data_IF_205059468903
#
_entry.id   IF_205059468903
#
_cell.length_a   1.000
_cell.length_b   1.000
_cell.length_c   1.000
_cell.angle_alpha   90.00
_cell.angle_beta   90.00
_cell.angle_gamma   90.00
#
_symmetry.space_group_name_H-M   'P 1'
#
loop_
_entity.id
_entity.type
_entity.pdbx_description
1 polymer ?
#
# COMPACT_ATOMS: atom_id res chain seq x y z
N UNK A 1 0.38 -51.39 -10.39
CA UNK A 1 0.30 -51.04 -9.23
C UNK A 1 1.31 -49.03 -9.62
N UNK A 2 2.03 -49.19 -10.93
CA UNK A 2 2.99 -47.92 -11.14
C UNK A 2 2.13 -46.90 -11.79
N UNK A 3 0.88 -47.19 -12.58
CA UNK A 3 -0.12 -46.46 -12.92
C UNK A 3 -0.81 -45.47 -12.53
N UNK A 4 -1.58 -45.58 -11.43
CA UNK A 4 -2.25 -45.32 -10.26
C UNK A 4 -2.09 -44.05 -9.81
N UNK A 5 -0.48 -43.90 -9.71
CA UNK A 5 0.39 -43.13 -8.83
C UNK A 5 0.39 -41.54 -10.09
N UNK A 6 0.14 -41.63 -11.02
CA UNK A 6 0.32 -40.79 -11.97
C UNK A 6 -0.71 -39.82 -11.98
N UNK A 7 -2.49 -40.83 -12.21
CA UNK A 7 -3.64 -40.42 -11.93
C UNK A 7 -3.62 -39.14 -10.91
N UNK A 8 -3.22 -39.89 -9.83
CA UNK A 8 -3.76 -38.88 -8.49
C UNK A 8 -2.69 -38.06 -8.27
N UNK A 9 -1.67 -37.75 -8.53
CA UNK A 9 -0.68 -36.42 -8.87
C UNK A 9 -0.75 -36.02 -10.34
N UNK A 10 -2.29 -35.93 -10.70
CA UNK A 10 -2.12 -35.21 -11.84
C UNK A 10 -3.69 -34.46 -11.29
N UNK A 11 -4.72 -35.39 -10.72
CA UNK A 11 -5.73 -34.65 -9.76
C UNK A 11 -5.52 -33.50 -8.90
N UNK A 12 -4.63 -34.16 -8.46
CA UNK A 12 -4.27 -33.04 -7.02
C UNK A 12 -3.22 -31.83 -7.71
N UNK A 13 -2.81 -31.67 -8.98
CA UNK A 13 -2.18 -30.80 -9.71
C UNK A 13 -2.90 -29.65 -10.29
N UNK A 14 -4.61 -30.12 -10.65
CA UNK A 14 -5.87 -29.74 -11.35
C UNK A 14 -6.62 -29.17 -10.26
N UNK A 15 -6.66 -30.02 -9.34
CA UNK A 15 -7.16 -29.18 -8.10
C UNK A 15 -6.56 -27.89 -7.27
N UNK A 16 -5.23 -27.94 -7.58
CA UNK A 16 -4.73 -26.28 -6.78
C UNK A 16 -4.61 -25.17 -8.01
N UNK A 17 -5.00 -25.45 -9.16
CA UNK A 17 -4.87 -24.06 -9.95
C UNK A 17 -6.37 -23.39 -10.17
N UNK A 18 -6.93 -24.12 -9.80
CA UNK A 18 -8.54 -23.48 -9.67
C UNK A 18 -9.00 -22.35 -8.55
N UNK A 19 -7.47 -22.06 -7.63
CA UNK A 19 -8.46 -21.11 -6.59
C UNK A 19 -7.92 -19.75 -6.83
N UNK A 20 -7.16 -19.58 -7.90
CA UNK A 20 -6.03 -18.02 -8.06
C UNK A 20 -6.70 -17.39 -9.30
N UNK A 21 -8.03 -17.08 -9.50
CA UNK A 21 -8.82 -16.19 -10.70
C UNK A 21 -9.61 -15.33 -10.13
N UNK A 22 -8.89 -13.75 -9.25
CA UNK A 22 -9.86 -13.32 -9.52
C UNK A 22 -9.39 -11.88 -10.36
N UNK A 23 -10.09 -12.26 -11.63
CA UNK A 23 -9.51 -11.39 -12.53
C UNK A 23 -8.67 -10.08 -12.91
N UNK A 24 -7.76 -10.31 -13.25
CA UNK A 24 -6.95 -9.48 -13.90
C UNK A 24 -7.55 -8.98 -15.78
N UNK A 25 -8.10 -7.96 -15.75
CA UNK A 25 -8.81 -7.60 -16.87
C UNK A 25 -8.18 -5.93 -17.07
N UNK A 26 -7.43 -5.98 -18.44
CA UNK A 26 -6.54 -4.66 -18.72
C UNK A 26 -5.44 -5.05 -19.59
N UNK A 27 -4.97 -4.42 -20.20
CA UNK A 27 -4.08 -5.07 -21.66
C UNK A 27 -2.80 -5.25 -21.00
N UNK A 28 -3.05 -4.93 -20.23
CA UNK A 28 -1.65 -4.95 -18.71
C UNK A 28 -1.30 -5.61 -17.95
N UNK A 29 -2.02 -6.21 -17.43
CA UNK A 29 -2.20 -6.85 -16.06
C UNK A 29 -2.26 -5.97 -15.04
N UNK A 30 -3.16 -4.93 -15.26
CA UNK A 30 -3.46 -3.86 -14.06
C UNK A 30 -4.47 -4.09 -13.32
N UNK A 31 -4.60 -3.49 -11.88
CA UNK A 31 -5.79 -4.14 -11.10
C UNK A 31 -6.98 -3.27 -12.14
N UNK A 32 -7.70 -3.59 -12.47
CA UNK A 32 -8.80 -2.75 -12.72
C UNK A 32 -9.76 -2.10 -11.62
N UNK A 33 -10.20 -0.88 -11.48
CA UNK A 33 -11.01 -0.60 -10.98
C UNK A 33 -12.11 0.31 -11.87
N UNK A 34 -13.43 0.09 -11.92
CA UNK A 34 -14.85 0.60 -12.68
C UNK A 34 -14.00 2.43 -12.51
N UNK A 35 -14.05 2.55 -13.96
CA UNK A 35 -13.95 4.23 -14.45
C UNK A 35 -12.40 4.34 -14.60
N UNK A 36 -11.57 3.41 -14.41
CA UNK A 36 -9.96 3.64 -15.03
C UNK A 36 -10.05 3.75 -16.85
N UNK A 37 -9.31 4.41 -17.18
CA UNK A 37 -9.08 4.31 -18.93
C UNK A 37 -7.96 3.15 -19.19
N UNK A 38 -8.64 1.91 -19.99
CA UNK A 38 -7.92 0.88 -20.41
C UNK A 38 -8.56 -0.29 -19.50
N UNK A 39 -9.84 -0.01 -18.86
CA UNK A 39 -10.22 -0.88 -17.68
C UNK A 39 -11.78 -1.32 -19.05
N UNK A 40 -12.15 -0.60 -19.85
CA UNK A 40 -13.30 -0.32 -20.91
C UNK A 40 -14.12 -2.00 -21.11
N UNK A 41 -12.87 -3.04 -20.96
CA UNK A 41 -12.97 -4.38 -21.43
C UNK A 41 -13.44 -5.24 -20.30
N UNK A 42 -13.14 -4.65 -18.87
CA UNK A 42 -13.90 -5.76 -17.64
C UNK A 42 -14.95 -5.77 -17.92
N UNK A 43 -15.38 -6.90 -17.69
CA UNK A 43 -17.15 -6.89 -17.57
C UNK A 43 -17.44 -6.82 -16.20
N UNK A 44 -17.29 -5.51 -15.49
CA UNK A 44 -17.79 -5.71 -13.84
C UNK A 44 -18.86 -5.57 -14.41
N UNK A 45 -19.57 -6.68 -14.23
CA UNK A 45 -20.79 -6.63 -14.01
C UNK A 45 -22.03 -5.64 -13.38
N UNK A 46 -22.66 -4.59 -14.36
CA UNK A 46 -23.26 -3.47 -13.43
C UNK A 46 -24.47 -3.42 -12.85
N UNK A 47 -24.82 -2.65 -12.01
CA UNK A 47 -25.95 -2.68 -11.22
C UNK A 47 -27.26 -2.65 -11.70
N UNK A 48 -27.57 -4.36 -11.58
CA UNK A 48 -29.08 -4.67 -11.78
C UNK A 48 -29.38 -6.37 -11.75
N UNK A 49 -28.33 -6.78 -11.81
CA UNK A 49 -28.70 -8.28 -12.72
C UNK A 49 -28.03 -9.36 -11.64
N UNK A 50 -29.55 -10.02 -10.91
CA UNK A 50 -29.16 -11.16 -10.63
C UNK A 50 -28.65 -11.91 -11.03
N UNK A 51 -27.80 -12.42 -10.53
CA UNK A 51 -26.79 -13.56 -11.28
C UNK A 51 -27.48 -14.92 -11.85
N UNK A 52 -27.50 -15.31 -12.78
CA UNK A 52 -26.99 -16.43 -13.80
C UNK A 52 -26.30 -16.57 -14.69
N UNK A 53 -25.40 -17.73 -14.38
CA UNK A 53 -24.24 -17.97 -15.21
C UNK A 53 -24.58 -18.09 -16.87
N UNK A 54 -23.60 -18.19 -17.59
CA UNK A 54 -24.24 -18.34 -18.84
C UNK A 54 -24.01 -20.21 -19.01
N UNK A 55 -24.82 -21.18 -19.23
CA UNK A 55 -24.96 -22.29 -19.50
C UNK A 55 -25.16 -22.88 -20.62
N UNK A 56 -24.42 -23.73 -21.05
CA UNK A 56 -25.09 -24.61 -22.56
C UNK A 56 -26.42 -24.76 -22.59
N UNK A 57 -26.58 -25.14 -23.86
CA UNK A 57 -27.83 -26.20 -23.80
C UNK A 57 -28.33 -27.37 -23.41
N UNK A 58 -27.36 -27.81 -22.33
CA UNK A 58 -27.41 -28.69 -21.21
C UNK A 58 -27.64 -28.25 -19.83
N UNK A 59 -27.60 -26.82 -19.57
CA UNK A 59 -27.72 -26.30 -18.01
C UNK A 59 -26.19 -26.38 -17.59
N UNK A 60 -25.42 -27.07 -17.99
CA UNK A 60 -23.78 -27.01 -17.84
C UNK A 60 -23.07 -25.22 -17.62
N UNK A 61 -22.14 -24.83 -16.92
CA UNK A 61 -21.51 -23.43 -16.57
C UNK A 61 -19.92 -23.89 -17.44
N UNK A 62 -20.05 -23.15 -18.83
CA UNK A 62 -19.42 -23.25 -19.89
C UNK A 62 -18.14 -21.45 -19.12
N UNK A 63 -16.69 -21.90 -19.35
CA UNK A 63 -16.01 -20.87 -19.06
C UNK A 63 -15.35 -20.78 -20.41
N UNK A 64 -14.99 -19.99 -21.19
CA UNK A 64 -14.43 -19.98 -22.79
C UNK A 64 -12.94 -19.67 -21.73
N UNK A 65 -12.29 -21.26 -22.75
CA UNK A 65 -10.70 -20.67 -22.99
C UNK A 65 -10.13 -19.77 -23.36
N UNK A 66 -9.33 -19.11 -23.01
CA UNK A 66 -8.64 -18.03 -23.49
C UNK A 66 -7.20 -18.22 -23.30
N UNK A 67 -6.68 -18.44 -24.63
CA UNK A 67 -5.45 -18.97 -24.89
C UNK A 67 -4.50 -17.78 -24.65
N UNK A 68 -3.70 -17.79 -23.65
CA UNK A 68 -2.60 -16.40 -23.30
C UNK A 68 -1.18 -16.43 -23.93
N UNK A 69 -0.95 -16.46 -25.05
CA UNK A 69 -0.04 -16.39 -25.75
C UNK A 69 1.27 -15.08 -25.32
N UNK A 70 1.91 -14.87 -25.02
CA UNK A 70 2.73 -14.26 -24.64
C UNK A 70 2.60 -12.50 -24.19
N UNK A 71 3.05 -13.07 -22.68
CA UNK A 71 2.90 -11.88 -21.66
C UNK A 71 4.21 -11.00 -22.02
N UNK A 72 4.84 -10.27 -22.18
CA UNK A 72 6.02 -9.45 -22.16
C UNK A 72 6.81 -8.98 -21.20
N UNK A 73 7.74 -9.01 -20.76
CA UNK A 73 7.96 -8.23 -19.49
C UNK A 73 7.98 -7.08 -18.53
N UNK A 74 7.32 -6.47 -19.45
CA UNK A 74 6.94 -4.87 -19.20
C UNK A 74 6.61 -4.43 -17.79
N UNK A 75 7.51 -4.03 -17.35
CA UNK A 75 7.03 -2.99 -16.16
C UNK A 75 5.61 -2.30 -15.75
N UNK A 76 5.06 -2.85 -15.31
CA UNK A 76 3.34 -1.60 -15.33
C UNK A 76 3.53 -0.65 -14.54
N UNK A 77 3.39 0.46 -15.57
CA UNK A 77 3.52 1.94 -15.14
C UNK A 77 2.54 2.53 -14.63
N UNK A 78 1.40 2.76 -13.68
CA UNK A 78 0.48 3.74 -13.14
C UNK A 78 0.64 4.93 -14.35
N UNK A 79 -0.52 4.87 -15.12
CA UNK A 79 -0.24 6.23 -16.36
C UNK A 79 -0.53 7.47 -15.60
N UNK A 80 0.00 8.39 -16.04
CA UNK A 80 0.23 9.72 -15.04
C UNK A 80 -1.20 10.54 -15.35
N UNK A 81 -2.31 9.79 -16.01
CA UNK A 81 -3.68 10.13 -15.72
C UNK A 81 -4.63 10.03 -14.95
N UNK A 82 -4.75 11.21 -14.44
CA UNK A 82 -5.67 11.61 -13.40
C UNK A 82 -7.01 11.70 -13.43
N UNK A 83 -7.55 10.49 -12.71
CA UNK A 83 -9.17 10.61 -12.70
C UNK A 83 -9.67 12.11 -12.09
N UNK A 84 -9.87 13.10 -12.95
CA UNK A 84 -11.28 13.26 -13.13
C UNK A 84 -12.30 12.51 -12.24
N UNK A 85 -12.79 13.08 -11.07
CA UNK A 85 -14.12 12.73 -11.06
C UNK A 85 -15.32 12.61 -12.13
N UNK A 86 -15.40 11.83 -13.41
CA UNK A 86 -16.15 12.44 -14.39
C UNK A 86 -17.79 11.93 -13.28
N UNK A 87 -17.98 13.68 -13.97
CA UNK A 87 -19.20 13.56 -13.25
C UNK A 87 -20.13 12.55 -14.39
N UNK A 88 -21.45 12.00 -13.32
CA UNK A 88 -21.94 10.96 -14.22
C UNK A 88 -22.77 11.38 -15.48
N UNK A 89 -22.49 10.49 -16.17
CA UNK A 89 -22.78 10.56 -17.36
C UNK A 89 -24.43 11.28 -17.64
N UNK A 90 -25.26 12.14 -17.88
CA UNK A 90 -26.42 13.03 -18.13
C UNK A 90 -26.74 13.72 -16.62
N UNK A 91 -25.72 14.24 -15.86
CA UNK A 91 -26.65 14.99 -14.19
C UNK A 91 -25.53 16.56 -14.89
N UNK A 92 -25.83 17.47 -14.66
CA UNK A 92 -25.18 18.80 -14.67
C UNK A 92 -23.90 18.33 -13.09
N UNK A 93 -22.79 18.67 -13.62
CA UNK A 93 -21.43 18.81 -12.88
C UNK A 93 -21.82 18.99 -11.58
N UNK A 94 -21.36 18.40 -10.65
CA UNK A 94 -21.56 18.66 -9.35
C UNK A 94 -20.76 19.53 -8.90
N UNK A 95 -20.22 20.69 -8.41
CA UNK A 95 -19.52 21.08 -8.01
C UNK A 95 -19.14 20.28 -6.40
N UNK A 96 -17.34 19.95 -6.61
CA UNK A 96 -16.90 19.16 -5.53
C UNK A 96 -17.24 20.13 -4.02
N UNK A 97 -17.38 19.59 -3.02
CA UNK A 97 -17.45 19.62 -1.62
C UNK A 97 -15.59 19.74 -1.20
N UNK A 98 -15.80 21.06 0.06
CA UNK A 98 -14.68 21.31 0.68
C UNK A 98 -14.00 19.96 0.67
N UNK A 99 -14.20 19.62 1.29
CA UNK A 99 -13.39 18.16 1.62
C UNK A 99 -13.01 16.87 0.89
N UNK A 100 -13.70 17.48 -0.93
CA UNK A 100 -13.18 16.70 -2.13
C UNK A 100 -12.22 17.16 -2.32
N UNK A 101 -12.07 18.65 -2.07
CA UNK A 101 -11.21 19.64 -3.14
C UNK A 101 -10.28 19.44 -2.32
N UNK A 102 -9.88 19.53 -0.67
CA UNK A 102 -9.20 19.19 -0.29
C UNK A 102 -8.09 17.91 -0.30
N UNK A 103 -9.18 17.28 -0.55
CA UNK A 103 -8.42 15.35 -1.16
C UNK A 103 -7.68 15.72 -2.41
N UNK A 104 -7.94 16.46 -3.37
CA UNK A 104 -7.29 16.36 -4.92
C UNK A 104 -6.73 17.42 -4.82
N UNK A 105 -6.27 18.60 -4.02
CA UNK A 105 -5.20 19.64 -3.91
C UNK A 105 -4.00 19.11 -2.83
N UNK A 106 -4.43 18.50 -2.11
CA UNK A 106 -3.30 18.03 -0.99
C UNK A 106 -2.28 16.72 -1.73
N UNK A 107 -1.23 17.71 -1.86
CA UNK A 107 -0.01 17.09 -2.21
C UNK A 107 1.19 17.13 -2.17
N UNK A 108 2.14 16.39 -1.17
CA UNK A 108 3.46 17.11 -0.27
C UNK A 108 4.47 16.66 -0.55
N UNK A 109 5.40 17.03 -0.83
CA UNK A 109 6.76 17.07 -1.22
C UNK A 109 7.69 15.98 -0.71
N UNK A 110 8.72 15.52 -1.13
CA UNK A 110 9.45 14.38 -0.56
C UNK A 110 10.23 15.17 0.70
N UNK A 111 10.06 16.65 0.37
CA UNK A 111 10.86 17.33 1.88
C UNK A 111 10.04 17.37 2.94
N UNK A 112 8.44 17.13 2.51
CA UNK A 112 7.47 17.29 3.83
C UNK A 112 7.75 16.03 4.59
N UNK A 113 7.75 15.03 3.55
CA UNK A 113 8.14 13.92 3.91
C UNK A 113 9.19 13.56 4.90
N UNK A 114 10.52 14.38 4.52
CA UNK A 114 11.61 14.64 5.50
C UNK A 114 11.31 14.69 6.40
N UNK A 115 10.79 16.38 6.54
CA UNK A 115 10.99 17.07 7.71
C UNK A 115 9.91 16.68 8.80
N UNK A 116 8.31 15.65 8.48
CA UNK A 116 7.66 15.32 9.00
C UNK A 116 8.67 13.40 9.89
N UNK A 117 9.19 12.91 9.38
CA UNK A 117 10.14 11.83 9.69
C UNK A 117 10.97 12.43 10.99
N UNK A 118 11.62 14.00 10.40
CA UNK A 118 12.66 13.89 11.36
C UNK A 118 11.66 14.64 12.28
N UNK A 119 10.58 15.46 12.45
CA UNK A 119 9.97 15.55 13.80
C UNK A 119 9.98 14.84 14.43
N UNK A 120 9.25 13.71 13.85
CA UNK A 120 8.33 12.05 14.96
C UNK A 120 9.97 11.72 15.56
N UNK A 121 11.17 11.48 14.82
CA UNK A 121 12.34 11.33 15.49
C UNK A 121 13.19 12.06 16.73
N UNK A 122 12.08 12.92 16.73
CA UNK A 122 12.89 13.75 18.02
C UNK A 122 11.64 13.57 19.18
N UNK A 123 11.07 13.06 19.02
CA UNK A 123 9.80 12.72 20.35
C UNK A 123 10.17 11.43 20.32
N UNK A 124 10.31 11.97 22.21
CA UNK A 124 11.20 10.63 23.13
C UNK A 124 10.29 9.48 22.77
N UNK A 125 9.08 9.85 23.41
CA UNK A 125 7.95 9.01 23.47
C UNK A 125 7.84 7.92 21.81
N UNK A 126 7.95 8.36 20.90
CA UNK A 126 8.48 7.62 19.56
C UNK A 126 9.86 6.81 19.76
N UNK A 127 10.68 7.17 20.17
CA UNK A 127 11.69 6.79 20.15
C UNK A 127 11.92 5.74 20.76
N UNK A 128 11.05 5.67 22.47
CA UNK A 128 10.87 4.32 23.32
C UNK A 128 10.64 3.72 22.83
N UNK A 129 9.13 3.58 21.97
CA UNK A 129 8.49 2.96 21.14
C UNK A 129 9.47 1.42 20.19
N UNK A 130 10.10 2.79 19.20
CA UNK A 130 10.68 1.67 18.13
C UNK A 130 12.22 1.22 19.24
N UNK A 131 12.38 1.46 20.33
CA UNK A 131 13.56 1.05 21.05
C UNK A 131 12.71 -0.51 22.02
N UNK A 132 11.70 -0.48 22.14
CA UNK A 132 11.19 -1.60 22.76
C UNK A 132 10.92 -2.21 21.70
N UNK A 133 10.30 -2.41 20.44
CA UNK A 133 9.93 -3.47 19.50
C UNK A 133 11.27 -3.69 18.22
N UNK A 134 12.52 -2.82 18.54
CA UNK A 134 13.60 -3.28 17.26
C UNK A 134 13.81 -4.22 17.15
N UNK A 135 14.38 -4.97 18.47
CA UNK A 135 14.88 -6.35 18.40
C UNK A 135 13.86 -7.14 18.67
N UNK A 136 12.63 -7.45 18.59
CA UNK A 136 11.66 -8.54 18.84
C UNK A 136 11.93 -9.38 17.22
N UNK A 137 11.71 -10.52 17.61
CA UNK A 137 12.02 -12.02 16.69
C UNK A 137 10.28 -11.98 16.36
N UNK A 138 9.54 -11.37 16.59
CA UNK A 138 8.03 -11.20 15.79
C UNK A 138 7.65 -9.93 15.80
N UNK A 139 6.95 -9.37 14.75
CA UNK A 139 6.11 -8.07 14.77
C UNK A 139 5.40 -7.76 15.92
N UNK A 140 5.83 -6.78 16.31
CA UNK A 140 5.20 -5.77 16.96
C UNK A 140 4.38 -4.76 16.83
N UNK A 141 3.70 -4.19 16.82
CA UNK A 141 2.97 -2.69 16.48
C UNK A 141 2.65 -1.32 17.62
N UNK A 142 2.57 -0.37 17.67
CA UNK A 142 2.09 0.47 18.43
C UNK A 142 1.35 1.46 17.58
N UNK A 143 0.36 1.72 17.62
CA UNK A 143 -0.37 2.73 17.42
C UNK A 143 -0.43 4.30 17.34
N UNK A 144 -0.11 5.17 16.25
CA UNK A 144 -0.01 6.32 16.41
C UNK A 144 -1.54 6.94 16.60
N UNK A 145 -1.78 7.88 17.47
CA UNK A 145 -2.70 9.03 17.42
C UNK A 145 -2.34 10.31 17.96
N UNK A 146 -3.64 11.08 17.40
CA UNK A 146 -3.67 12.77 17.96
C UNK A 146 -4.62 12.49 18.88
N UNK A 147 -4.78 12.71 20.07
CA UNK A 147 -5.44 13.07 20.90
C UNK A 147 -6.74 14.05 21.11
N UNK A 148 -6.37 15.16 20.30
CA UNK A 148 -7.67 16.26 19.35
C UNK A 148 -7.06 16.11 18.27
N UNK A 149 -8.06 15.26 17.59
CA UNK A 149 -8.80 15.76 16.14
C UNK A 149 -7.94 17.18 15.34
N UNK A 150 -8.56 18.41 16.10
CA UNK A 150 -8.11 19.75 15.57
C UNK A 150 -6.47 19.85 15.91
N UNK A 151 -5.99 19.32 17.04
CA UNK A 151 -4.62 19.08 16.94
C UNK A 151 -3.37 18.43 16.32
N UNK A 152 -3.06 18.85 15.62
CA UNK A 152 -2.26 17.52 14.85
C UNK A 152 -0.54 17.68 15.35
N UNK A 153 -0.78 18.55 16.54
CA UNK A 153 1.27 18.74 17.22
C UNK A 153 1.47 17.92 17.39
N UNK A 154 1.24 16.98 18.62
CA UNK A 154 1.52 16.38 19.66
C UNK A 154 1.22 14.57 19.02
N UNK A 155 1.76 13.44 18.33
CA UNK A 155 1.41 12.01 18.04
C UNK A 155 1.40 11.60 18.99
N UNK A 156 1.03 10.87 20.01
CA UNK A 156 1.05 10.09 21.16
C UNK A 156 1.18 8.43 20.49
N UNK A 157 2.19 7.60 21.13
CA UNK A 157 2.56 6.29 20.93
C UNK A 157 1.34 5.37 21.96
N UNK A 158 0.22 4.28 21.61
CA UNK A 158 -0.34 3.83 22.39
C UNK A 158 0.16 2.52 22.95
N UNK A 159 -0.42 1.43 23.56
CA UNK A 159 -0.02 0.42 24.04
C UNK A 159 0.89 -0.65 22.97
N UNK A 160 2.49 -1.50 23.45
CA UNK A 160 2.52 -2.22 22.19
C UNK A 160 1.53 -3.49 22.15
N UNK A 161 1.48 -3.92 20.81
CA UNK A 161 1.06 -5.39 21.09
C UNK A 161 1.04 -6.26 20.20
N UNK A 162 1.11 -7.10 20.44
CA UNK A 162 1.31 -8.08 18.63
C UNK A 162 0.35 -9.73 18.99
N UNK A 163 0.88 -9.72 17.37
CA UNK A 163 -0.16 -11.43 17.14
C UNK A 163 0.62 -12.34 17.38
N UNK A 164 1.68 -12.78 17.44
CA UNK A 164 2.76 -13.22 17.53
C UNK A 164 3.38 -14.24 15.96
N UNK A 165 3.37 -13.06 14.86
CA UNK A 165 3.61 -13.55 13.67
C UNK A 165 4.92 -12.70 13.26
N UNK A 166 5.47 -13.38 12.44
CA UNK A 166 6.80 -12.49 12.31
C UNK A 166 6.66 -11.93 11.10
N UNK A 167 5.78 -11.73 10.40
CA UNK A 167 5.68 -11.05 8.63
C UNK A 167 4.01 -10.90 8.90
N UNK A 168 3.65 -10.58 9.80
CA UNK A 168 2.17 -10.04 9.34
C UNK A 168 1.54 -9.38 10.66
N UNK A 169 1.36 -8.39 11.20
CA UNK A 169 0.13 -7.49 12.04
C UNK A 169 -0.80 -6.87 11.56
N UNK A 170 -1.51 -7.34 12.01
CA UNK A 170 -3.46 -6.80 11.63
C UNK A 170 -3.33 -5.53 12.19
N UNK A 171 -3.85 -4.68 12.27
CA UNK A 171 -4.30 -2.97 12.52
C UNK A 171 -5.55 -2.49 11.90
N UNK A 172 -6.33 -2.43 12.43
CA UNK A 172 -7.50 -1.41 12.24
C UNK A 172 -7.18 -0.07 12.80
N UNK A 173 -7.33 1.24 11.98
CA UNK A 173 -7.40 2.49 12.10
C UNK A 173 -8.71 3.28 12.47
N UNK A 174 -8.81 3.28 13.68
CA UNK A 174 -10.05 4.04 14.15
C UNK A 174 -10.29 5.77 13.99
N UNK A 175 -11.29 6.00 13.55
CA UNK A 175 -11.64 7.58 13.68
C UNK A 175 -12.82 7.41 14.96
N UNK A 176 -12.64 8.33 15.66
CA UNK A 176 -13.60 8.81 17.17
C UNK A 176 -13.44 10.42 17.24
N UNK A 177 -14.68 10.91 16.83
CA UNK A 177 -14.67 12.56 17.00
C UNK A 177 -14.65 12.75 18.47
N UNK A 178 -14.52 12.27 19.39
CA UNK A 178 -14.43 12.41 20.90
C UNK A 178 -12.62 11.67 21.38
N UNK A 179 -12.44 10.75 21.08
CA UNK A 179 -11.03 10.31 21.62
C UNK A 179 -10.36 10.25 20.45
N UNK A 180 -9.90 10.82 19.71
CA UNK A 180 -9.14 11.38 18.62
C UNK A 180 -9.20 9.82 17.62
N UNK A 181 -8.01 10.44 16.53
CA UNK A 181 -7.68 8.99 15.24
C UNK A 181 -7.11 8.88 15.49
N UNK A 182 -6.66 7.89 14.71
CA UNK A 182 -5.42 7.09 14.88
C UNK A 182 -4.53 7.17 13.09
N UNK A 183 -3.34 8.24 13.60
CA UNK A 183 -2.39 8.63 12.32
C UNK A 183 -1.74 7.88 11.87
N UNK A 184 -1.36 6.90 12.77
CA UNK A 184 -0.52 5.98 11.93
C UNK A 184 0.13 4.93 12.89
N UNK A 185 1.06 4.14 12.30
CA UNK A 185 1.57 2.99 13.07
C UNK A 185 2.95 3.03 13.12
N UNK A 186 3.67 2.00 14.34
CA UNK A 186 4.77 1.74 14.19
C UNK A 186 5.52 0.29 14.65
N UNK A 187 5.95 -0.49 13.48
CA UNK A 187 6.15 -1.69 13.74
C UNK A 187 7.37 -2.04 13.21
N UNK A 188 8.19 -3.19 14.03
CA UNK A 188 9.07 -3.64 13.20
C UNK A 188 9.49 -4.97 12.17
N UNK A 189 10.19 -5.29 11.42
CA UNK A 189 10.30 -6.13 10.90
C UNK A 189 11.43 -6.94 11.03
N UNK A 190 11.50 -8.12 11.89
CA UNK A 190 12.34 -9.19 12.12
C UNK A 190 13.07 -9.47 11.32
N UNK A 191 12.88 -9.54 9.89
CA UNK A 191 13.57 -10.43 8.99
C UNK A 191 14.35 -9.02 8.03
N UNK A 192 14.41 -7.88 8.89
CA UNK A 192 14.81 -6.61 7.93
C UNK A 192 14.94 -6.55 6.72
N UNK A 193 13.44 -6.93 6.16
CA UNK A 193 13.06 -5.99 4.92
C UNK A 193 12.28 -4.95 4.76
N UNK A 194 12.90 -4.43 3.64
CA UNK A 194 12.16 -2.84 3.12
C UNK A 194 10.52 -2.96 3.78
N UNK A 195 9.93 -1.75 3.45
CA UNK A 195 8.21 -1.77 3.63
C UNK A 195 7.71 -2.20 2.33
N UNK A 196 6.70 -2.59 2.78
CA UNK A 196 5.74 -3.70 1.66
C UNK A 196 4.44 -2.89 1.75
N UNK A 197 3.65 -3.15 0.41
CA UNK A 197 2.34 -2.72 0.29
C UNK A 197 1.15 -2.36 1.52
N UNK A 198 1.40 -3.89 2.43
CA UNK A 198 1.25 -3.76 3.47
C UNK A 198 1.01 -2.47 4.61
N UNK A 199 2.26 -2.32 4.48
CA UNK A 199 3.39 -1.39 5.59
C UNK A 199 2.37 -0.15 4.90
N UNK A 200 2.01 0.36 3.81
CA UNK A 200 1.51 1.65 3.61
C UNK A 200 0.58 2.11 3.84
N UNK A 201 -0.76 0.90 3.61
CA UNK A 201 -2.11 1.19 3.76
C UNK A 201 -2.94 0.10 4.33
N UNK A 202 -2.60 -0.82 5.56
CA UNK A 202 -3.23 -1.06 6.32
C UNK A 202 -3.17 -0.54 7.48
N UNK A 203 -2.00 0.40 7.50
CA UNK A 203 -2.09 1.83 8.65
C UNK A 203 -2.97 2.80 8.34
N UNK A 204 -3.45 2.99 7.04
CA UNK A 204 -4.36 4.28 6.59
C UNK A 204 -5.94 4.19 6.71
N UNK A 205 -6.19 5.21 7.07
CA UNK A 205 -8.14 5.42 7.47
C UNK A 205 -8.33 5.16 5.95
N UNK A 206 -9.83 4.61 5.74
CA UNK A 206 -10.60 5.18 4.41
C UNK A 206 -11.16 6.18 4.18
N UNK A 207 -10.05 7.23 3.14
CA UNK A 207 -9.91 8.39 3.21
C UNK A 207 -11.21 8.82 2.26
N UNK A 208 -11.28 8.24 1.44
CA UNK A 208 -12.50 8.26 0.83
C UNK A 208 -14.14 8.60 2.01
N UNK A 209 -14.33 7.50 2.35
CA UNK A 209 -14.95 7.18 3.66
C UNK A 209 -15.30 8.74 4.67
N UNK A 210 -13.68 8.89 5.12
CA UNK A 210 -13.87 10.27 5.65
C UNK A 210 -14.22 11.48 5.03
N UNK A 211 -13.79 11.68 3.78
CA UNK A 211 -14.17 12.77 2.57
C UNK A 211 -15.54 13.21 2.68
N UNK A 212 -16.38 11.78 2.35
CA UNK A 212 -17.93 11.61 2.10
C UNK A 212 -18.58 11.75 3.74
N UNK A 213 -17.78 11.83 4.31
CA UNK A 213 -18.84 11.95 5.84
C UNK A 213 -19.01 13.46 5.87
N UNK A 214 -19.76 14.30 5.82
CA UNK A 214 -20.73 15.17 6.08
C UNK A 214 -20.51 15.52 7.81
N UNK A 215 -19.92 14.50 8.72
CA UNK A 215 -19.71 15.44 9.93
C UNK A 215 -18.49 15.71 9.94
N UNK A 216 -17.09 15.21 9.08
CA UNK A 216 -16.05 15.62 9.43
C UNK A 216 -15.48 16.86 8.97
N UNK A 217 -15.31 18.03 9.68
CA UNK A 217 -14.46 19.16 9.22
C UNK A 217 -13.53 19.38 8.06
N UNK A 218 -13.28 19.90 7.50
CA UNK A 218 -12.44 20.25 6.66
C UNK A 218 -10.97 19.90 7.44
N UNK A 219 -10.71 20.72 8.10
CA UNK A 219 -9.38 21.10 9.19
C UNK A 219 -9.10 19.36 9.77
N UNK A 220 -10.42 18.75 9.99
CA UNK A 220 -9.67 17.43 10.50
C UNK A 220 -9.47 16.36 9.72
N UNK A 221 -9.76 16.28 8.38
CA UNK A 221 -8.66 16.14 7.11
C UNK A 221 -7.74 16.27 6.74
N UNK A 222 -7.97 17.69 6.67
CA UNK A 222 -5.94 18.10 6.74
C UNK A 222 -5.10 17.64 7.51
N UNK A 223 -5.12 17.61 8.56
CA UNK A 223 -4.57 17.29 10.08
C UNK A 223 -4.39 15.60 10.01
N UNK A 224 -5.51 14.39 9.64
CA UNK A 224 -5.19 13.74 9.08
C UNK A 224 -4.02 13.70 7.80
N UNK A 225 -4.32 14.06 6.80
CA UNK A 225 -3.69 14.10 5.64
C UNK A 225 -2.02 14.37 5.98
N UNK A 226 -1.72 15.51 6.81
CA UNK A 226 -0.60 16.01 7.26
C UNK A 226 0.25 14.99 8.13
N UNK A 227 -0.58 14.52 8.98
CA UNK A 227 0.02 13.82 10.12
C UNK A 227 -0.04 12.24 9.93
N UNK A 228 -0.33 11.56 8.87
CA UNK A 228 -0.57 10.26 8.66
C UNK A 228 0.71 9.80 8.29
N UNK A 229 1.20 8.63 9.31
CA UNK A 229 2.41 8.51 9.27
C UNK A 229 2.08 6.59 9.36
N UNK A 230 3.46 5.85 8.38
CA UNK A 230 3.69 4.03 9.21
C UNK A 230 5.25 4.73 9.06
N UNK A 231 5.34 3.97 10.17
CA UNK A 231 7.10 3.85 10.51
C UNK A 231 7.87 2.92 10.96
N UNK A 232 8.44 1.99 10.01
CA UNK A 232 8.81 0.99 9.92
C UNK A 232 9.96 -0.05 10.05
N UNK A 233 10.52 0.05 11.37
CA UNK A 233 12.04 -0.35 11.80
C UNK A 233 12.32 -1.68 11.56
N UNK A 234 13.31 -1.32 10.60
CA UNK A 234 13.65 -2.59 9.56
C UNK A 234 15.54 -3.08 10.05
N UNK A 235 15.82 -3.72 10.73
CA UNK A 235 17.46 -3.96 11.06
C UNK A 235 18.32 -2.65 11.99
N UNK A 236 18.95 -2.13 11.09
CA UNK A 236 19.58 -0.60 12.26
C UNK A 236 18.85 0.44 11.87
N UNK A 237 18.09 0.14 10.86
CA UNK A 237 16.79 2.13 10.01
C UNK A 237 15.22 2.01 10.72
N UNK A 238 14.97 2.70 10.38
CA UNK A 238 13.80 3.13 10.13
C UNK A 238 13.39 3.85 9.49
N UNK A 239 12.38 3.03 8.54
CA UNK A 239 11.62 4.10 7.56
C UNK A 239 10.61 4.94 8.11
N UNK A 240 10.39 5.50 7.69
CA UNK A 240 8.79 6.48 7.29
C UNK A 240 8.36 7.03 6.27
N UNK A 241 7.06 6.26 6.14
CA UNK A 241 5.89 6.51 5.11
C UNK A 241 5.00 7.67 5.26
N UNK A 242 4.76 8.47 4.68
CA UNK A 242 3.81 9.81 4.49
C UNK A 242 3.08 10.03 3.64
N UNK A 243 2.02 10.58 3.24
CA UNK A 243 1.20 10.49 2.20
C UNK A 243 1.83 11.79 1.43
N UNK A 244 1.93 11.49 -0.26
CA UNK A 244 2.57 12.41 -1.24
C UNK A 244 1.66 13.27 -2.30
N UNK A 245 0.58 11.97 -2.27
CA UNK A 245 -0.43 12.10 -3.44
C UNK A 245 -1.92 11.73 -2.30
N UNK A 246 -2.81 12.26 -1.74
CA UNK A 246 -3.80 12.59 -1.09
C UNK A 246 -5.05 11.48 -2.03
N UNK A 247 -5.10 11.88 -3.30
CA UNK A 247 -6.30 11.44 -4.11
C UNK A 247 -5.54 9.63 -4.15
N UNK A 248 -4.08 9.79 -4.95
CA UNK A 248 -3.82 8.35 -5.22
C UNK A 248 -4.00 7.55 -4.24
N UNK A 249 -3.03 7.91 -3.43
CA UNK A 249 -3.17 7.07 -2.03
C UNK A 249 -4.48 7.03 -1.13
N UNK A 250 -5.48 7.56 -1.47
CA UNK A 250 -7.16 7.28 -1.09
C UNK A 250 -7.80 6.03 -1.56
N UNK A 251 -7.45 6.15 -3.03
CA UNK A 251 -8.16 5.36 -3.95
C UNK A 251 -7.52 3.66 -3.51
N UNK A 252 -6.44 3.65 -3.19
CA UNK A 252 -5.40 2.57 -2.69
C UNK A 252 -6.14 2.28 -1.62
N UNK A 253 -5.79 2.98 -0.24
CA UNK A 253 -6.14 2.84 1.27
C UNK A 253 -7.79 2.40 1.28
N UNK A 254 -8.79 3.13 0.51
CA UNK A 254 -10.25 2.74 0.66
C UNK A 254 -10.76 1.44 0.25
N UNK A 255 -9.90 0.33 -0.39
CA UNK A 255 -10.43 -0.53 -0.89
C UNK A 255 -9.43 -1.74 -1.03
N UNK A 256 -8.15 -1.51 -0.17
CA UNK A 256 -6.89 -1.94 -0.16
C UNK A 256 -7.21 -3.83 0.77
N UNK A 257 -8.23 -3.73 2.15
CA UNK A 257 -8.53 -4.95 2.10
C UNK A 257 -8.62 -6.29 1.02
N UNK A 258 -9.24 -5.81 -0.30
CA UNK A 258 -9.79 -6.62 -1.26
C UNK A 258 -8.33 -6.69 -1.83
N UNK A 259 -7.85 -5.79 -2.54
CA UNK A 259 -6.52 -5.43 -3.40
C UNK A 259 -5.29 -5.95 -2.60
N UNK A 260 -5.47 -6.36 -1.36
CA UNK A 260 -3.91 -6.65 -0.36
C UNK A 260 -3.05 -8.17 -1.15
N UNK A 261 -4.14 -8.94 -1.42
CA UNK A 261 -3.83 -10.29 -1.82
C UNK A 261 -3.21 -10.22 -3.01
N UNK A 262 -3.27 -9.33 -4.35
CA UNK A 262 -3.24 -8.96 -5.58
C UNK A 262 -1.85 -8.44 -5.45
N UNK A 263 -1.85 -7.23 -4.80
CA UNK A 263 -0.76 -6.02 -3.93
C UNK A 263 0.47 -6.87 -3.40
N UNK A 264 0.07 -7.76 -3.05
CA UNK A 264 1.60 -8.60 -2.19
C UNK A 264 1.96 -9.55 -3.15
N UNK A 265 1.07 -10.28 -3.87
CA UNK A 265 1.60 -10.86 -5.11
C UNK A 265 2.37 -10.61 -6.15
N UNK A 266 2.26 -9.44 -6.61
CA UNK A 266 2.63 -8.19 -7.23
C UNK A 266 4.21 -7.79 -6.87
N UNK A 267 3.87 -6.92 -5.74
CA UNK A 267 5.16 -7.33 -5.12
C UNK A 267 6.52 -8.13 -4.89
N UNK A 268 5.73 -9.49 -4.69
CA UNK A 268 6.79 -10.28 -4.55
C UNK A 268 7.48 -11.05 -5.47
N UNK A 269 6.61 -11.00 -6.81
CA UNK A 269 6.87 -11.05 -7.78
C UNK A 269 8.27 -10.47 -8.69
N UNK A 270 8.10 -9.08 -8.40
CA UNK A 270 8.91 -8.18 -8.69
C UNK A 270 10.52 -8.18 -8.38
N UNK A 271 9.93 -8.45 -6.83
CA UNK A 271 11.35 -8.60 -6.41
C UNK A 271 11.84 -9.85 -6.30
N UNK A 272 11.72 -11.01 -6.64
CA UNK A 272 12.05 -12.23 -6.66
C UNK A 272 12.51 -12.00 -7.91
N UNK A 273 12.22 -10.94 -9.60
CA UNK A 273 12.67 -10.21 -10.45
C UNK A 273 14.39 -9.68 -10.01
N UNK A 274 13.63 -9.14 -9.17
CA UNK A 274 14.91 -8.06 -9.35
C UNK A 274 16.10 -9.13 -8.45
N UNK A 275 15.77 -9.63 -6.89
CA UNK A 275 17.06 -10.55 -6.97
C UNK A 275 17.94 -11.31 -8.19
N UNK A 276 16.67 -11.92 -8.62
CA UNK A 276 17.15 -13.07 -10.00
C UNK A 276 17.79 -12.27 -11.33
N UNK A 277 17.48 -11.43 -10.92
CA UNK A 277 18.26 -10.12 -12.39
C UNK A 277 19.61 -9.34 -12.23
N UNK A 278 19.85 -9.18 -10.81
CA UNK A 278 20.91 -9.35 -10.06
C UNK A 278 21.80 -10.12 -9.84
N UNK A 279 21.84 -11.40 -9.79
CA UNK A 279 22.38 -12.16 -9.57
C UNK A 279 22.64 -12.40 -7.68
N UNK A 280 21.55 -11.84 -6.84
CA UNK A 280 21.44 -12.03 -5.56
C UNK A 280 21.43 -13.33 -4.91
N UNK A 281 22.01 -13.63 -4.13
CA UNK A 281 22.09 -14.88 -3.74
C UNK A 281 20.70 -15.24 -2.66
N UNK A 282 20.22 -16.74 -2.15
CA UNK A 282 19.41 -17.04 -1.72
C UNK A 282 19.89 -17.55 -0.38
N UNK A 283 19.70 -17.04 0.68
CA UNK A 283 19.00 -15.95 1.33
C UNK A 283 19.79 -14.62 0.47
N UNK A 284 19.22 -13.32 0.12
CA UNK A 284 19.69 -12.03 0.18
C UNK A 284 19.87 -11.66 1.40
N UNK A 285 21.30 -10.62 1.71
CA UNK A 285 21.17 -10.09 2.73
C UNK A 285 20.36 -9.26 3.17
N UNK A 286 20.32 -8.96 4.36
CA UNK A 286 19.14 -7.29 4.65
C UNK A 286 19.21 -6.26 4.14
N UNK A 287 20.61 -5.75 3.12
CA UNK A 287 21.15 -4.59 2.55
C UNK A 287 20.41 -5.10 1.39
N UNK A 288 20.34 -6.22 0.50
CA UNK A 288 19.68 -6.24 -0.94
C UNK A 288 18.51 -6.47 -0.59
N UNK A 289 17.79 -7.53 0.51
CA UNK A 289 15.98 -7.39 0.92
C UNK A 289 15.68 -5.73 1.01
N UNK A 290 16.54 -5.16 1.68
CA UNK A 290 16.21 -3.24 1.70
C UNK A 290 16.02 -3.12 0.31
N UNK A 291 17.09 -2.82 -0.30
CA UNK A 291 17.32 -2.20 -1.55
C UNK A 291 16.32 -2.70 -3.02
N UNK A 292 16.00 -4.06 -2.48
CA UNK A 292 15.36 -4.50 -3.54
C UNK A 292 13.93 -4.26 -3.15
N UNK A 293 13.36 -4.11 -2.23
CA UNK A 293 12.14 -4.16 -1.67
C UNK A 293 11.74 -2.58 -1.97
N UNK A 294 12.62 -1.47 -1.34
CA UNK A 294 12.56 -0.25 -1.60
C UNK A 294 12.37 0.04 -3.39
N UNK A 295 13.03 -0.81 -4.34
CA UNK A 295 12.90 -0.27 -5.15
C UNK A 295 11.32 -0.85 -6.10
N UNK A 296 11.11 -2.02 -5.47
CA UNK A 296 9.87 -2.57 -6.37
C UNK A 296 8.64 -1.34 -5.29
N UNK A 297 8.86 -1.49 -4.20
CA UNK A 297 8.04 -0.64 -3.77
C UNK A 297 7.33 0.75 -4.45
N UNK A 298 8.56 1.67 -4.36
CA UNK A 298 8.41 2.42 -5.08
C UNK A 298 7.91 2.99 -7.25
N UNK A 299 8.31 1.74 -7.41
CA UNK A 299 7.86 1.56 -8.97
C UNK A 299 6.30 1.50 -8.48
N UNK A 300 6.19 0.25 -7.92
CA UNK A 300 4.47 0.35 -7.46
C UNK A 300 3.99 1.57 -7.22
N UNK A 301 4.03 1.95 -6.33
CA UNK A 301 3.42 3.15 -5.58
C UNK A 301 3.85 4.41 -5.13
N UNK A 302 5.29 4.54 -5.82
CA UNK A 302 5.79 5.91 -5.56
C UNK A 302 5.46 7.19 -5.84
N UNK A 303 4.51 7.07 -6.36
CA UNK A 303 3.69 8.84 -6.72
C UNK A 303 2.60 8.86 -5.44
N UNK A 304 2.32 8.16 -4.73
CA UNK A 304 1.11 7.85 -3.53
C UNK A 304 1.62 8.56 -2.38
N UNK A 305 2.91 8.05 -2.07
CA UNK A 305 3.66 8.28 -0.55
C UNK A 305 5.07 8.89 -0.67
N UNK A 306 5.21 9.72 0.26
CA UNK A 306 6.87 9.94 0.62
C UNK A 306 7.88 8.60 1.54
N UNK A 307 8.87 8.04 0.83
CA UNK A 307 9.23 7.03 1.53
C UNK A 307 10.90 7.95 2.41
N UNK A 308 11.00 7.75 3.84
CA UNK A 308 12.17 8.67 4.09
C UNK A 308 12.87 7.09 4.79
N UNK A 309 14.14 7.23 5.31
CA UNK A 309 15.17 6.31 5.84
C UNK A 309 15.90 7.37 6.45
N UNK A 310 16.29 6.75 7.84
CA UNK A 310 17.61 7.24 8.49
C UNK A 310 18.03 5.47 9.55
N UNK A 311 18.91 6.09 10.04
CA UNK A 311 19.38 5.02 10.82
C UNK A 311 18.65 5.35 12.35
N UNK A 312 18.89 4.50 13.23
CA UNK A 312 18.02 4.29 14.48
C UNK A 312 18.11 5.11 15.36
N UNK A 313 19.82 5.28 15.39
CA UNK A 313 20.62 6.26 16.06
C UNK A 313 20.59 7.54 15.74
N UNK A 314 19.93 8.07 14.57
CA UNK A 314 19.70 9.76 14.16
C UNK A 314 18.97 9.88 14.76
N UNK A 315 18.51 11.74 14.66
CA UNK A 315 17.57 12.09 14.81
C UNK A 315 17.04 13.40 14.10
N UNK A 316 17.75 13.30 12.99
CA UNK A 316 17.60 14.36 11.98
C UNK A 316 18.05 14.39 10.62
N UNK A 317 18.77 12.95 10.46
CA UNK A 317 19.64 12.05 9.06
C UNK A 317 17.81 11.98 8.09
N UNK A 318 16.92 11.79 8.25
CA UNK A 318 16.55 11.04 7.33
C UNK A 318 16.82 11.76 6.11
N UNK A 319 16.74 10.84 5.09
CA UNK A 319 17.04 11.24 4.01
C UNK A 319 15.50 10.61 2.81
N UNK A 320 15.41 11.24 1.78
CA UNK A 320 14.27 10.28 1.08
C UNK A 320 14.67 9.48 0.43
N UNK A 321 14.34 8.47 -0.08
CA UNK A 321 14.12 6.45 -0.61
C UNK A 321 13.61 7.32 -1.99
N UNK A 322 14.85 7.22 -3.21
CA UNK A 322 14.11 7.63 -4.36
C UNK A 322 14.35 6.64 -5.79
N UNK A 323 13.79 7.12 -6.70
CA UNK A 323 14.85 6.24 -8.11
C UNK A 323 15.34 7.78 -8.54
N UNK A 324 16.71 7.04 -9.02
CA UNK A 324 17.18 7.79 -9.72
C UNK A 324 16.85 7.69 -11.04
N UNK A 325 17.53 8.29 -12.53
CA UNK A 325 16.64 8.08 -13.98
C UNK A 325 17.34 6.97 -14.64
N UNK A 326 17.69 5.95 -14.05
CA UNK A 326 18.06 4.82 -14.15
C UNK A 326 16.84 3.54 -13.67
N UNK A 327 16.86 4.16 -12.26
CA UNK A 327 15.92 3.02 -11.55
C UNK A 327 16.53 3.01 -10.29
N UNK A 328 17.46 3.46 -9.91
CA UNK A 328 18.59 2.68 -9.30
C UNK A 328 17.68 3.20 -7.79
N UNK A 329 18.21 2.68 -6.58
CA UNK A 329 17.52 3.30 -4.80
C UNK A 329 18.53 4.36 -4.89
N UNK A 330 18.13 6.05 -4.20
CA UNK A 330 19.62 7.03 -4.14
C UNK A 330 18.85 7.08 -2.47
N UNK A 331 19.91 7.65 -1.67
CA UNK A 331 19.01 8.41 -0.39
C UNK A 331 19.60 10.09 -0.83
N UNK A 332 18.77 11.06 -1.07
CA UNK A 332 18.60 12.61 -0.79
C UNK A 332 18.15 12.69 0.19
N UNK A 333 18.90 14.41 0.50
CA UNK A 333 18.22 14.60 1.54
C UNK A 333 17.45 15.89 0.60
N UNK A 334 15.97 15.96 0.75
CA UNK A 334 15.32 17.00 -0.57
C UNK A 334 15.22 18.30 0.12
N UNK A 335 15.32 18.66 1.18
CA UNK A 335 15.07 19.31 1.67
C UNK A 335 16.70 20.95 1.86
N UNK A 336 17.76 20.10 1.09
CA UNK A 336 18.39 21.38 0.95
C UNK A 336 18.70 20.91 -0.78
N UNK A 337 18.91 22.08 -1.29
CA UNK A 337 18.97 22.86 -2.79
C UNK A 337 19.72 21.64 -3.51
#
# INVERSE_FOLDING_TARGET
MKTIYKIFLFISLIGIVQILYSHICGEDGIICVEGMPGCENCDFGGPGNTYDFPKNDQGQFVFPEIDVYGVTSSPIYLPDYWPTLIAPIGGAPVEPTPNQLILQQAKFSDCDGVKRANELAKIQAIRDAIALIKNKNVEWGVPLQLDDPNDGRTPKPGTPYTNNKTNSISFKPTWNSVDGYLIGFIHNHPSGGAPSPSDLFNPAMNIMKMVDNGSIPPSQIQNYLQNFVSIIVSGEYVYTVTIKNALLFSIMAGDFNKAQSAATIQYKNLLTDYFVNNNIGDPPSIADNQKGGEKVLLTLYGKMFNLSKQKISDLDKNQSVQRDSQGNIILKDPCTP
#
